data_IF_910841098944
#
_entry.id   IF_910841098944
#
_cell.length_a   1.000
_cell.length_b   1.000
_cell.length_c   1.000
_cell.angle_alpha   90.00
_cell.angle_beta   90.00
_cell.angle_gamma   90.00
#
_symmetry.space_group_name_H-M   'P 1'
#
loop_
_entity.id
_entity.type
_entity.pdbx_description
1 polymer ?
#
# COMPACT_ATOMS: atom_id res chain seq x y z
N UNK A 1 4.44 14.28 -0.11
CA UNK A 1 2.94 13.33 -1.04
C UNK A 1 3.90 12.22 -1.35
N UNK A 2 3.53 11.13 -0.09
CA UNK A 2 3.83 9.76 0.09
C UNK A 2 2.61 9.55 -0.68
N UNK A 3 2.63 8.42 -1.63
CA UNK A 3 1.62 7.55 -2.25
C UNK A 3 1.59 6.45 -1.71
N UNK A 4 0.56 5.52 -1.36
CA UNK A 4 0.22 4.40 -0.79
C UNK A 4 0.27 3.32 -2.06
N UNK A 5 1.12 3.13 -2.56
CA UNK A 5 1.01 2.06 -3.00
C UNK A 5 1.01 0.65 -2.35
N UNK A 6 -0.40 -0.14 -2.84
CA UNK A 6 -0.32 -1.79 -1.98
C UNK A 6 -0.17 -2.10 -2.96
N UNK A 7 1.08 -3.46 -2.87
CA UNK A 7 1.55 -4.26 -3.40
C UNK A 7 2.35 -5.47 -2.54
N UNK A 8 2.16 -6.44 -2.98
CA UNK A 8 3.36 -7.46 -2.17
C UNK A 8 4.72 -7.81 -3.19
N UNK A 9 5.79 -8.11 -2.43
CA UNK A 9 6.74 -8.61 -2.97
C UNK A 9 6.75 -10.20 -3.69
N UNK A 10 7.31 -9.95 -4.73
CA UNK A 10 7.70 -11.63 -5.49
C UNK A 10 7.89 -12.60 -4.08
N UNK A 11 6.98 -13.35 -4.24
CA UNK A 11 7.13 -14.84 -3.60
C UNK A 11 6.56 -14.67 -1.83
N UNK A 12 5.88 -13.47 -1.97
CA UNK A 12 5.26 -13.14 -0.37
C UNK A 12 4.07 -14.51 -0.68
N UNK A 13 3.22 -14.96 0.70
CA UNK A 13 2.59 -15.62 0.99
C UNK A 13 3.16 -17.26 0.23
N UNK A 14 3.95 -17.46 -0.27
CA UNK A 14 3.80 -18.53 -1.29
C UNK A 14 2.88 -18.58 -2.51
N UNK A 15 2.51 -17.11 -3.10
CA UNK A 15 2.40 -16.54 -4.11
C UNK A 15 3.65 -16.75 -5.53
N UNK A 16 2.90 -17.20 -6.72
CA UNK A 16 3.80 -17.37 -7.66
C UNK A 16 4.73 -15.59 -8.10
N UNK A 17 5.51 -15.60 -8.25
CA UNK A 17 6.57 -14.45 -9.16
C UNK A 17 5.85 -13.55 -9.56
N UNK A 18 4.67 -14.05 -10.38
CA UNK A 18 4.33 -13.34 -11.61
C UNK A 18 2.95 -13.29 -11.13
N UNK A 19 2.32 -13.30 -9.90
CA UNK A 19 0.90 -13.16 -9.14
C UNK A 19 0.73 -11.57 -9.61
N UNK A 20 -0.26 -11.59 -9.20
CA UNK A 20 -1.17 -10.35 -9.81
C UNK A 20 -0.78 -9.00 -8.87
N UNK A 21 -0.75 -9.53 -7.27
CA UNK A 21 -0.28 -8.89 -6.42
C UNK A 21 1.11 -8.43 -5.86
N UNK A 22 2.18 -9.07 -7.39
CA UNK A 22 3.30 -8.56 -7.15
C UNK A 22 3.50 -7.83 -8.48
N UNK A 23 2.69 -7.69 -9.35
CA UNK A 23 2.84 -7.47 -10.62
C UNK A 23 1.75 -5.97 -10.92
N UNK A 24 0.75 -5.92 -10.07
CA UNK A 24 -0.30 -5.36 -10.36
C UNK A 24 -0.36 -3.81 -8.95
N UNK A 25 -0.20 -3.08 -8.68
CA UNK A 25 -0.75 -2.17 -7.69
C UNK A 25 -1.59 -0.80 -8.07
N UNK A 26 -2.20 -0.54 -6.98
CA UNK A 26 -2.58 0.42 -6.73
C UNK A 26 -2.35 1.71 -6.14
N UNK A 27 -2.62 2.82 -6.47
CA UNK A 27 -2.13 4.10 -5.43
C UNK A 27 -3.26 4.14 -4.85
N UNK A 28 -3.28 3.89 -3.67
CA UNK A 28 -4.01 4.79 -2.53
C UNK A 28 -3.22 6.04 -2.20
N UNK A 29 -4.40 7.11 -1.68
CA UNK A 29 -3.00 8.14 -1.33
C UNK A 29 -4.16 7.77 0.37
N UNK A 30 -2.90 8.28 1.09
CA UNK A 30 -2.64 7.67 2.67
C UNK A 30 -4.13 8.17 3.57
N UNK A 31 -3.75 7.18 4.80
CA UNK A 31 -4.19 7.97 6.09
C UNK A 31 -3.14 8.33 6.54
N UNK A 32 -3.95 9.79 7.02
CA UNK A 32 -3.16 11.30 7.18
C UNK A 32 -2.72 10.42 9.01
N UNK A 33 -1.68 11.34 9.25
CA UNK A 33 -0.71 11.18 10.55
C UNK A 33 -2.33 11.65 11.77
N UNK A 34 -2.36 10.42 12.74
CA UNK A 34 -3.49 10.96 13.48
C UNK A 34 -3.17 12.35 14.18
N UNK A 35 -1.90 12.30 15.02
CA UNK A 35 -1.11 13.26 15.14
C UNK A 35 -0.48 14.32 14.61
N UNK A 36 -0.83 15.48 14.80
CA UNK A 36 0.02 17.19 14.19
C UNK A 36 1.63 16.98 14.76
N UNK A 37 2.66 17.77 13.79
CA UNK A 37 4.08 17.98 14.27
C UNK A 37 3.95 18.39 15.77
N UNK A 38 5.02 17.82 16.78
CA UNK A 38 5.31 18.19 17.86
C UNK A 38 5.46 19.88 17.99
N UNK A 39 4.55 20.72 18.99
CA UNK A 39 4.88 21.49 19.26
C UNK A 39 5.06 22.03 20.57
N UNK A 40 5.82 23.67 20.91
CA UNK A 40 6.84 23.90 21.40
C UNK A 40 5.71 23.61 22.59
N UNK A 41 4.89 23.08 23.25
CA UNK A 41 4.06 23.29 24.38
C UNK A 41 4.28 21.96 24.81
N UNK A 42 4.91 21.18 24.53
CA UNK A 42 5.25 19.72 25.17
C UNK A 42 4.14 18.88 25.08
N UNK A 43 3.05 18.78 24.02
CA UNK A 43 2.07 17.89 23.85
C UNK A 43 1.90 17.39 22.97
N UNK A 44 1.15 16.39 22.59
CA UNK A 44 0.71 15.83 21.31
C UNK A 44 -0.36 16.03 20.67
N UNK A 45 -0.53 16.75 19.64
CA UNK A 45 -2.49 16.87 19.58
C UNK A 45 -2.55 16.46 17.90
N UNK A 46 -3.80 16.12 18.31
CA UNK A 46 -4.22 15.19 16.90
C UNK A 46 -4.43 16.23 15.80
N UNK A 47 -4.47 15.53 14.82
CA UNK A 47 -4.59 16.44 13.08
C UNK A 47 -6.42 16.15 13.21
N UNK A 48 -7.20 16.14 14.28
CA UNK A 48 -8.65 16.01 13.80
C UNK A 48 -9.05 17.84 13.97
N UNK A 49 -9.97 18.18 13.48
CA UNK A 49 -10.52 19.62 13.95
C UNK A 49 -11.01 19.55 15.64
N UNK A 50 -10.23 19.83 16.31
CA UNK A 50 -10.48 20.32 17.55
C UNK A 50 -11.85 20.45 18.42
N UNK A 51 -13.16 20.57 17.47
CA UNK A 51 -14.26 21.35 17.79
C UNK A 51 -15.15 19.99 17.34
N UNK A 52 -14.80 19.13 15.80
CA UNK A 52 -15.69 18.40 15.41
C UNK A 52 -14.76 17.02 15.24
N UNK A 53 -13.67 16.67 15.47
CA UNK A 53 -12.98 15.44 15.06
C UNK A 53 -12.45 15.05 13.67
N UNK A 54 -12.87 16.41 12.52
CA UNK A 54 -12.21 15.75 11.49
C UNK A 54 -10.83 16.44 11.00
N UNK A 55 -10.22 15.27 10.32
CA UNK A 55 -9.07 16.06 9.90
C UNK A 55 -9.27 17.08 8.82
N UNK A 56 -8.45 18.00 8.58
CA UNK A 56 -8.56 18.71 7.51
C UNK A 56 -7.65 18.66 6.25
N UNK A 57 -8.18 19.10 5.06
CA UNK A 57 -7.64 18.68 3.63
C UNK A 57 -7.61 20.50 3.22
N UNK A 58 -6.39 20.16 2.41
CA UNK A 58 -5.76 21.22 1.65
C UNK A 58 -5.68 20.73 0.22
N UNK A 59 -6.65 21.67 -0.52
CA UNK A 59 -7.01 21.97 -1.67
C UNK A 59 -5.13 22.15 -2.59
N UNK A 60 -4.62 21.22 -2.83
CA UNK A 60 -3.36 21.70 -3.80
C UNK A 60 -3.34 21.38 -4.78
N UNK A 61 -3.50 22.16 -5.94
CA UNK A 61 -3.15 21.53 -7.59
C UNK A 61 -2.32 21.38 -8.02
N UNK A 62 -2.47 19.63 -8.26
CA UNK A 62 -1.17 19.15 -8.91
C UNK A 62 -1.37 18.97 -10.56
N UNK A 63 0.09 18.96 -10.55
CA UNK A 63 0.31 18.42 -12.46
C UNK A 63 0.55 17.25 -12.66
N UNK A 64 -0.19 15.86 -13.12
CA UNK A 64 0.45 14.78 -13.18
C UNK A 64 0.48 14.66 -14.34
N UNK A 65 1.17 13.88 -14.75
CA UNK A 65 2.07 13.94 -16.48
C UNK A 65 2.41 12.23 -16.40
N UNK A 66 1.41 11.33 -17.47
CA UNK A 66 1.76 10.12 -18.26
C UNK A 66 3.58 9.61 -18.18
N UNK A 67 3.73 9.15 -17.68
CA UNK A 67 5.38 8.67 -18.15
C UNK A 67 5.41 7.14 -19.14
N UNK A 68 6.54 6.91 -19.95
CA UNK A 68 5.87 5.52 -20.39
C UNK A 68 6.67 4.41 -19.51
N UNK A 69 5.68 3.75 -19.30
CA UNK A 69 5.62 2.37 -18.08
C UNK A 69 7.20 1.74 -18.37
N UNK A 70 7.90 2.07 -17.12
CA UNK A 70 8.92 0.94 -17.02
C UNK A 70 8.90 -0.79 -16.70
N UNK A 71 9.73 -1.18 -17.45
CA UNK A 71 9.59 -2.88 -17.10
C UNK A 71 9.44 -3.10 -15.87
N UNK A 72 9.35 -2.83 -14.68
CA UNK A 72 8.87 -2.91 -13.39
C UNK A 72 9.42 -1.79 -12.41
N UNK A 73 8.80 -1.52 -11.40
CA UNK A 73 8.91 -0.48 -10.54
C UNK A 73 9.91 -0.87 -9.62
N UNK A 74 11.13 0.28 -9.68
CA UNK A 74 12.11 0.59 -8.65
C UNK A 74 12.11 1.07 -7.15
N UNK A 75 12.73 0.66 -6.49
CA UNK A 75 14.01 -0.18 -6.93
C UNK A 75 13.56 -1.92 -6.85
N UNK A 76 14.03 -2.57 -7.55
CA UNK A 76 13.49 -4.27 -7.70
C UNK A 76 14.84 -4.53 -6.59
N UNK A 77 13.40 -5.60 -5.87
CA UNK A 77 14.07 -6.33 -4.67
C UNK A 77 13.62 -7.87 -5.11
N UNK A 78 14.93 -8.55 -4.31
CA UNK A 78 14.70 -10.24 -4.79
C UNK A 78 13.67 -11.00 -4.39
N UNK A 79 12.82 -11.94 -5.22
CA UNK A 79 11.73 -12.77 -4.46
C UNK A 79 12.19 -12.77 -2.56
N UNK A 80 11.01 -12.77 -1.40
CA UNK A 80 11.13 -13.00 -0.62
C UNK A 80 10.73 -14.57 -0.39
N UNK A 81 12.06 -15.57 0.65
CA UNK A 81 11.39 -16.80 0.76
C UNK A 81 9.95 -17.10 1.58
N UNK A 82 9.42 -18.06 1.05
CA UNK A 82 8.22 -18.34 1.92
C UNK A 82 8.28 -18.99 2.75
N UNK A 83 7.43 -18.80 3.77
CA UNK A 83 7.20 -19.97 4.83
C UNK A 83 6.77 -20.97 4.84
N UNK A 84 6.10 -21.32 3.96
CA UNK A 84 4.78 -22.13 3.33
C UNK A 84 4.94 -22.84 2.29
N UNK A 85 4.95 -23.94 2.20
CA UNK A 85 5.25 -24.42 0.37
C UNK A 85 3.74 -23.81 -0.56
N UNK A 86 4.57 -23.98 -1.64
CA UNK A 86 3.36 -23.18 -2.60
C UNK A 86 1.90 -24.12 -2.91
N UNK A 87 1.11 -23.34 -2.89
CA UNK A 87 0.00 -23.83 -2.91
C UNK A 87 0.06 -25.25 -4.49
N UNK A 88 -1.52 -26.08 -4.25
CA UNK A 88 -1.43 -26.89 -5.82
C UNK A 88 -2.00 -26.14 -6.91
N UNK A 89 -1.64 -27.11 -7.95
CA UNK A 89 -1.49 -25.96 -9.09
C UNK A 89 -3.20 -26.46 -9.75
N UNK A 90 -4.19 -27.32 -9.06
CA UNK A 90 -5.41 -27.22 -9.13
C UNK A 90 -6.02 -27.87 -7.86
N UNK A 91 -7.13 -26.63 -7.80
CA UNK A 91 -8.18 -26.58 -6.85
C UNK A 91 -8.98 -27.66 -7.07
N UNK A 92 -9.33 -28.71 -5.88
CA UNK A 92 -10.52 -29.04 -6.34
C UNK A 92 -11.44 -28.79 -4.96
N UNK A 93 -12.95 -28.04 -5.53
CA UNK A 93 -14.02 -28.15 -4.40
C UNK A 93 -14.74 -29.16 -4.25
N UNK A 94 -15.33 -29.35 -2.94
CA UNK A 94 -16.02 -30.48 -3.10
C UNK A 94 -17.19 -29.59 -2.39
N UNK A 95 -18.17 -29.66 -4.06
CA UNK A 95 -19.54 -28.80 -3.69
C UNK A 95 -20.77 -29.64 -3.35
N UNK A 96 -21.50 -29.44 -2.39
CA UNK A 96 -22.55 -30.19 -1.76
C UNK A 96 -22.17 -31.62 -1.16
N UNK A 97 -22.99 -32.10 -0.74
CA UNK A 97 -22.67 -33.09 -0.23
C UNK A 97 -22.24 -34.70 -1.10
#
# INVERSE_FOLDING_TARGET
>A
WTWNAIGKRKGAWALDEKAPEATEGFLLNHLIHELLPEQADGMRWSNSDPVTGQAAWFDLRVKIEKVAAPAEAQPVTPPQNAPVPKGPSKLAWKVGK
#
